data_IF_240939786951
#
_entry.id   IF_240939786951
#
_cell.length_a   1.000
_cell.length_b   1.000
_cell.length_c   1.000
_cell.angle_alpha   90.00
_cell.angle_beta   90.00
_cell.angle_gamma   90.00
#
_symmetry.space_group_name_H-M   'P 1'
#
loop_
_entity.id
_entity.type
_entity.pdbx_description
1 polymer ?
#
# COMPACT_ATOMS: atom_id res chain seq x y z
N UNK A 1 -11.40 11.70 -19.11
CA UNK A 1 -11.86 10.26 -18.37
C UNK A 1 -10.43 10.39 -17.59
N UNK A 2 -10.47 10.80 -15.77
CA UNK A 2 -9.47 10.68 -14.78
C UNK A 2 -9.01 9.53 -14.03
N UNK A 3 -8.37 8.74 -15.24
CA UNK A 3 -7.59 6.83 -15.15
C UNK A 3 -7.82 6.58 -16.54
N UNK A 4 -7.53 6.84 -18.02
CA UNK A 4 -7.70 6.60 -18.82
C UNK A 4 -6.45 6.95 -19.46
N UNK A 5 -5.36 6.02 -19.37
CA UNK A 5 -4.35 6.54 -20.28
C UNK A 5 -3.84 6.55 -21.57
N UNK A 6 -4.70 5.95 -22.43
CA UNK A 6 -5.23 5.91 -23.83
C UNK A 6 -4.16 4.95 -24.23
N UNK A 7 -3.29 4.34 -22.92
CA UNK A 7 -2.36 3.10 -23.73
C UNK A 7 -2.25 2.29 -22.94
N UNK A 8 -2.00 0.58 -23.16
CA UNK A 8 -1.83 -0.25 -22.53
C UNK A 8 -0.42 -0.11 -21.90
N UNK A 9 0.02 -0.39 -20.33
CA UNK A 9 1.24 -0.22 -19.48
C UNK A 9 1.46 -1.49 -20.05
N UNK A 10 2.78 -1.94 -20.72
CA UNK A 10 3.66 -2.99 -21.18
C UNK A 10 3.30 -4.34 -19.37
N UNK A 11 3.62 -3.62 -18.02
CA UNK A 11 2.90 -4.59 -16.81
C UNK A 11 2.50 -3.97 -15.86
N UNK A 12 1.64 -4.76 -15.38
CA UNK A 12 1.18 -3.70 -13.97
C UNK A 12 1.92 -2.90 -12.99
N UNK A 13 1.60 -2.22 -12.90
CA UNK A 13 2.70 -1.42 -11.76
C UNK A 13 2.23 -1.98 -10.03
N UNK A 14 3.46 -1.87 -9.28
CA UNK A 14 3.08 -1.81 -7.68
C UNK A 14 3.01 -0.30 -6.60
N UNK A 15 2.22 -0.60 -5.87
CA UNK A 15 1.78 0.30 -4.87
C UNK A 15 3.13 -0.12 -3.84
N UNK A 16 4.25 0.85 -3.75
CA UNK A 16 4.95 0.54 -2.26
C UNK A 16 4.15 0.66 -1.17
N UNK A 17 4.75 -0.20 -0.31
CA UNK A 17 4.30 0.10 0.88
C UNK A 17 4.32 1.92 1.61
N UNK A 18 5.47 2.00 1.67
CA UNK A 18 5.97 3.65 1.81
C UNK A 18 4.95 4.70 1.68
N UNK A 19 3.84 4.29 -0.08
CA UNK A 19 2.89 5.07 -0.08
C UNK A 19 1.73 5.64 1.02
N UNK A 20 1.32 4.06 1.57
CA UNK A 20 0.88 4.40 2.94
C UNK A 20 1.20 5.26 4.04
N UNK A 21 2.81 5.55 4.74
CA UNK A 21 3.21 6.26 5.71
C UNK A 21 4.13 7.33 5.31
N UNK A 22 4.14 8.25 5.91
CA UNK A 22 4.77 9.74 5.84
C UNK A 22 6.28 9.37 6.39
N UNK A 23 7.15 10.19 5.78
CA UNK A 23 8.34 9.83 5.90
C UNK A 23 8.83 10.47 7.25
N UNK A 24 9.84 8.95 8.20
CA UNK A 24 9.76 9.84 9.60
C UNK A 24 10.48 11.23 9.51
N UNK A 25 9.20 11.81 11.02
CA UNK A 25 10.07 12.83 11.24
C UNK A 25 8.54 13.68 10.60
N UNK A 26 8.09 13.63 10.17
CA UNK A 26 7.06 14.06 9.09
C UNK A 26 5.25 13.80 10.26
N UNK A 27 5.38 12.37 10.39
CA UNK A 27 4.35 12.07 11.45
C UNK A 27 4.41 10.44 11.66
N UNK A 28 4.10 10.29 13.23
CA UNK A 28 4.55 8.85 13.52
C UNK A 28 3.48 7.90 13.39
N UNK A 29 3.52 6.58 13.09
CA UNK A 29 2.47 5.54 13.83
C UNK A 29 1.12 6.01 12.84
N UNK A 30 1.39 6.34 11.68
CA UNK A 30 -0.07 7.22 10.44
C UNK A 30 -0.19 6.53 9.69
N UNK A 31 -1.15 5.56 8.91
CA UNK A 31 -1.40 5.35 7.81
C UNK A 31 -2.05 5.39 7.03
N UNK A 32 -2.54 5.59 5.85
CA UNK A 32 -3.36 6.82 4.92
C UNK A 32 -3.32 6.02 3.43
N UNK A 33 -4.56 4.90 3.94
CA UNK A 33 -4.67 4.21 2.79
C UNK A 33 -5.58 4.30 1.69
N UNK A 34 -6.34 5.93 1.98
CA UNK A 34 -7.06 6.34 0.66
C UNK A 34 -6.27 7.63 0.02
N UNK A 35 -6.06 8.95 0.92
CA UNK A 35 -5.11 9.77 0.45
C UNK A 35 -3.15 9.13 0.52
N UNK A 36 -3.14 8.50 0.11
CA UNK A 36 -1.77 7.93 -0.12
C UNK A 36 -1.27 9.20 -1.51
N UNK A 37 0.15 9.01 -1.13
CA UNK A 37 1.18 9.70 -1.61
C UNK A 37 1.10 9.11 -3.25
N UNK A 38 0.76 9.98 -3.88
CA UNK A 38 0.82 9.59 -5.14
C UNK A 38 0.94 10.33 -6.69
N UNK A 39 1.28 10.21 -8.33
CA UNK A 39 1.04 10.86 -9.05
C UNK A 39 -0.68 11.36 -9.31
N UNK A 40 -0.97 12.57 -9.63
CA UNK A 40 -2.14 12.10 -10.11
C UNK A 40 -3.05 10.87 -11.06
N UNK A 41 -2.23 10.32 -12.46
CA UNK A 41 -2.31 9.48 -13.14
C UNK A 41 -2.24 8.17 -12.62
N UNK A 42 -1.35 8.19 -11.42
CA UNK A 42 -1.34 6.75 -10.94
C UNK A 42 -2.52 6.64 -10.02
N UNK A 43 -3.18 7.98 -9.05
CA UNK A 43 -3.90 7.96 -8.26
C UNK A 43 -5.50 7.95 -9.24
N UNK A 44 -5.60 7.74 -10.53
CA UNK A 44 -6.78 7.62 -11.19
C UNK A 44 -7.27 5.81 -11.18
N UNK A 45 -6.06 5.08 -11.06
CA UNK A 45 -6.14 3.52 -10.56
C UNK A 45 -6.32 3.36 -9.67
N UNK A 46 -5.57 3.85 -8.19
CA UNK A 46 -5.73 3.77 -7.01
C UNK A 46 -6.87 3.68 -6.29
N UNK A 47 -7.58 5.03 -6.80
CA UNK A 47 -9.25 5.50 -6.07
C UNK A 47 -10.14 3.98 -6.36
N UNK A 48 -9.64 2.52 -6.97
CA UNK A 48 -10.88 2.18 -7.78
C UNK A 48 -11.18 1.26 -6.63
N UNK A 49 -12.64 0.84 -6.27
CA UNK A 49 -12.79 0.12 -4.91
C UNK A 49 -11.64 -0.79 -4.60
N UNK A 50 -11.74 -2.11 -5.67
CA UNK A 50 -10.55 -2.95 -5.50
C UNK A 50 -9.54 -2.66 -5.17
N UNK A 51 -8.83 -1.61 -5.53
CA UNK A 51 -7.21 -1.16 -5.11
C UNK A 51 -7.70 -0.76 -3.70
N UNK A 52 -8.70 0.06 -3.30
CA UNK A 52 -8.55 0.60 -1.95
C UNK A 52 -9.15 -0.13 -0.89
N UNK A 53 -9.81 -2.15 -1.34
CA UNK A 53 -9.67 -3.13 -0.39
C UNK A 53 -8.17 -3.62 -0.16
N UNK A 54 -7.49 -3.77 -1.14
CA UNK A 54 -6.19 -4.22 -1.06
C UNK A 54 -5.43 -3.18 -0.53
N UNK A 55 -5.42 -1.95 -0.32
CA UNK A 55 -4.59 -0.93 0.37
C UNK A 55 -5.15 -1.06 2.29
N UNK A 56 -6.38 -0.95 2.32
CA UNK A 56 -7.09 -1.58 3.49
C UNK A 56 -6.37 -2.28 4.16
N UNK A 57 -6.18 -3.66 3.45
CA UNK A 57 -5.82 -4.82 4.29
C UNK A 57 -4.04 -4.84 4.42
N UNK A 58 -3.71 -4.05 3.38
CA UNK A 58 -2.12 -4.04 3.64
C UNK A 58 -1.96 -2.86 4.78
N UNK A 59 -2.77 -1.85 5.10
CA UNK A 59 -2.22 -1.02 6.12
C UNK A 59 -3.04 -2.09 7.19
N UNK A 60 -4.06 -2.11 7.44
CA UNK A 60 -4.73 -2.97 8.91
C UNK A 60 -3.30 -3.89 9.40
N UNK A 61 -2.90 -5.02 8.20
CA UNK A 61 -1.96 -5.90 8.55
C UNK A 61 -1.04 -5.18 8.60
N UNK A 62 -0.45 -4.11 8.48
CA UNK A 62 0.85 -3.59 9.46
C UNK A 62 0.58 -2.79 10.19
N UNK A 63 -0.92 -2.46 10.60
CA UNK A 63 -0.97 -2.12 11.84
C UNK A 63 -0.96 -2.97 12.66
N UNK A 64 -1.57 -3.84 12.62
CA UNK A 64 -1.70 -5.49 14.24
C UNK A 64 0.08 -5.62 14.20
N UNK A 65 0.80 -5.75 13.11
CA UNK A 65 2.42 -6.29 13.24
C UNK A 65 2.60 -5.07 13.54
N UNK A 66 2.69 -3.60 13.61
CA UNK A 66 3.12 -2.94 14.65
C UNK A 66 3.01 -2.70 16.24
N UNK A 67 1.78 -3.26 16.29
CA UNK A 67 1.45 -2.97 17.70
C UNK A 67 1.99 -4.48 18.46
N UNK A 68 1.94 -5.76 17.17
CA UNK A 68 2.56 -6.96 18.21
C UNK A 68 4.46 -6.61 18.42
N UNK A 69 4.68 -6.28 17.42
CA UNK A 69 6.23 -6.07 17.74
C UNK A 69 6.48 -4.54 18.56
N UNK A 70 5.28 -3.76 18.88
CA UNK A 70 5.86 -2.74 19.46
C UNK A 70 6.59 -1.35 19.04
N UNK A 71 6.73 -1.41 17.66
CA UNK A 71 6.96 -0.37 16.41
C UNK A 71 5.96 0.54 16.07
N UNK A 72 6.74 1.41 15.72
CA UNK A 72 6.32 2.23 14.77
C UNK A 72 5.70 1.62 13.20
N UNK A 73 4.50 2.26 12.67
CA UNK A 73 4.07 1.81 11.44
C UNK A 73 5.63 1.48 10.33
N UNK A 74 5.80 2.51 10.14
CA UNK A 74 7.39 2.54 9.66
C UNK A 74 8.35 2.04 9.83
N UNK A 75 8.38 1.06 10.68
CA UNK A 75 9.47 0.39 11.25
C UNK A 75 9.25 -1.55 11.31
N UNK A 76 7.91 -1.47 10.67
CA UNK A 76 6.98 -2.89 10.55
C UNK A 76 7.79 -3.48 9.52
N UNK A 77 8.37 -4.63 9.98
CA UNK A 77 9.49 -5.81 9.14
C UNK A 77 8.80 -6.15 8.01
N UNK A 78 9.11 -5.59 6.97
CA UNK A 78 8.51 -5.80 5.08
C UNK A 78 8.52 -7.32 5.13
N UNK A 79 9.52 -7.88 5.93
CA UNK A 79 9.67 -9.81 5.48
C UNK A 79 8.10 -10.01 5.89
N UNK A 80 7.97 -10.10 7.30
CA UNK A 80 6.96 -10.35 8.26
C UNK A 80 5.46 -9.47 7.44
N UNK A 81 5.31 -9.28 6.90
CA UNK A 81 4.24 -8.04 6.23
C UNK A 81 4.39 -8.66 4.91
N UNK A 82 5.17 -9.02 3.91
CA UNK A 82 5.08 -9.91 2.55
C UNK A 82 4.75 -10.90 2.76
N UNK A 83 4.98 -12.21 4.03
CA UNK A 83 4.80 -13.67 4.49
C UNK A 83 3.32 -13.29 4.89
N UNK A 84 2.48 -12.31 5.81
CA UNK A 84 1.49 -12.77 6.10
C UNK A 84 0.39 -12.14 4.93
N UNK A 85 0.73 -10.89 4.40
CA UNK A 85 -0.29 -10.81 2.74
C UNK A 85 -0.33 -11.69 2.09
N UNK A 86 0.84 -12.67 1.55
CA UNK A 86 1.15 -13.57 0.36
C UNK A 86 0.05 -15.23 1.56
N UNK A 87 0.36 -15.46 2.41
CA UNK A 87 -0.50 -16.36 3.24
C UNK A 87 -2.47 -15.78 3.43
N UNK A 88 -2.54 -14.59 3.50
CA UNK A 88 -3.74 -13.87 3.14
C UNK A 88 -4.30 -14.01 1.37
N UNK A 89 -3.68 -14.57 0.87
CA UNK A 89 -3.87 -14.55 -0.81
C UNK A 89 -3.28 -13.52 -1.83
N UNK A 90 -3.25 -12.36 -1.07
CA UNK A 90 -2.63 -11.58 -1.58
C UNK A 90 -1.36 -11.37 -2.60
N UNK A 91 -1.75 -10.63 -4.22
CA UNK A 91 -0.54 -10.90 -5.11
C UNK A 91 0.32 -9.55 -5.39
N UNK A 92 1.38 -9.82 -4.30
CA UNK A 92 2.54 -9.11 -4.60
C UNK A 92 3.56 -8.22 -5.69
N UNK A 93 3.40 -9.81 -6.66
CA UNK A 93 4.53 -9.19 -8.04
C UNK A 93 3.61 -10.29 -8.97
N UNK A 94 3.57 -9.51 -10.30
CA UNK A 94 3.16 -9.29 -11.61
C UNK A 94 3.31 -10.92 -11.65
N UNK A 95 2.48 -11.85 -12.43
CA UNK A 95 2.69 -12.99 -12.93
C UNK A 95 4.10 -12.76 -14.24
#
# INVERSE_FOLDING_TARGET
NEGDIGVKPDRPYSIAYGALTPKRGQADNLLVPVCVSSSHIAYGSIRMEPVFMILGQSAATAAALAIDDGVAVQEVDYSKLRERLLQDGQILQAP
#
